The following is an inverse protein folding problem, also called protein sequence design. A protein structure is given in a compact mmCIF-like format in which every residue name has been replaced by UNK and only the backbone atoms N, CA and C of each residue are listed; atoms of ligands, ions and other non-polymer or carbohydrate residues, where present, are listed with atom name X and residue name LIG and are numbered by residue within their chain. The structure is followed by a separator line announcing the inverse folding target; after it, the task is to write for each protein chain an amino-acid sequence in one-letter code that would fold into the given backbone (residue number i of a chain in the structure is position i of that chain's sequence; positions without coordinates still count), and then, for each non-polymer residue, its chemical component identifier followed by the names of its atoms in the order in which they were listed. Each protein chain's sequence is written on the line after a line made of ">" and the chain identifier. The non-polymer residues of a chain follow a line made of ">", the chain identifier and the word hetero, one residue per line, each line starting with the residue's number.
data_IF_325355717689
#
_entry.id   IF_325355717689
#
_cell.length_a   1.000
_cell.length_b   1.000
_cell.length_c   1.000
_cell.angle_alpha   90.00
_cell.angle_beta   90.00
_cell.angle_gamma   90.00
#
_symmetry.space_group_name_H-M   'P 1'
#
loop_
_entity.id
_entity.type
_entity.pdbx_description
1 polymer ?
#
# COMPACT_ATOMS: atom_id res chain seq x y z
N UNK A 1 -35.79 7.44 -14.17
CA UNK A 1 -36.17 7.28 -15.36
C UNK A 1 -35.20 5.67 -15.64
N UNK A 2 -35.85 4.83 -16.29
CA UNK A 2 -34.91 3.67 -16.74
C UNK A 2 -34.86 3.69 -18.17
N UNK A 3 -33.62 3.67 -18.51
CA UNK A 3 -33.52 3.51 -20.29
C UNK A 3 -33.49 1.80 -20.14
N UNK A 4 -33.82 1.40 -20.97
CA UNK A 4 -33.86 -0.10 -21.82
C UNK A 4 -33.94 0.04 -22.99
N UNK A 5 -32.84 -0.89 -22.90
CA UNK A 5 -32.42 -0.96 -24.88
C UNK A 5 -33.26 -2.58 -25.03
N UNK A 6 -34.53 -2.59 -25.40
CA UNK A 6 -35.35 -3.79 -26.38
C UNK A 6 -34.58 -3.97 -27.29
N UNK A 7 -33.95 -4.79 -27.85
CA UNK A 7 -33.71 -5.35 -28.77
C UNK A 7 -34.87 -6.52 -29.29
N UNK A 8 -34.77 -6.26 -31.05
CA UNK A 8 -36.04 -7.17 -31.77
C UNK A 8 -35.11 -8.37 -32.29
N UNK A 9 -35.02 -9.50 -31.92
CA UNK A 9 -34.96 -10.60 -32.88
C UNK A 9 -35.91 -10.79 -33.84
N UNK A 10 -35.78 -11.36 -35.03
CA UNK A 10 -36.94 -11.83 -35.82
C UNK A 10 -37.52 -12.84 -35.59
N UNK A 11 -38.22 -12.73 -34.61
CA UNK A 11 -39.46 -13.47 -34.68
C UNK A 11 -39.51 -14.94 -33.31
N UNK A 12 -38.66 -14.86 -32.71
CA UNK A 12 -38.68 -15.85 -31.78
C UNK A 12 -38.07 -15.54 -30.30
N UNK A 13 -39.71 -14.41 -29.77
CA UNK A 13 -38.71 -14.11 -28.15
C UNK A 13 -38.60 -12.60 -27.88
N UNK A 14 -39.30 -11.77 -27.20
CA UNK A 14 -38.45 -10.49 -26.14
C UNK A 14 -37.37 -11.56 -25.33
N UNK A 15 -35.72 -11.49 -25.41
CA UNK A 15 -35.24 -11.05 -24.62
C UNK A 15 -34.89 -9.52 -23.84
N UNK A 16 -35.13 -9.73 -22.40
CA UNK A 16 -35.02 -8.51 -21.99
C UNK A 16 -33.62 -9.38 -21.22
N UNK A 17 -32.40 -8.64 -22.02
CA UNK A 17 -31.27 -8.16 -21.53
C UNK A 17 -31.02 -7.35 -20.34
N UNK A 18 -31.43 -7.94 -19.52
CA UNK A 18 -30.81 -6.96 -18.14
C UNK A 18 -29.29 -6.08 -18.33
N UNK A 19 -29.46 -5.11 -19.04
CA UNK A 19 -27.78 -4.78 -19.07
C UNK A 19 -27.84 -3.12 -18.22
N UNK A 20 -27.94 -3.77 -16.69
CA UNK A 20 -27.22 -2.98 -15.61
C UNK A 20 -25.72 -3.15 -15.32
N UNK A 21 -25.21 -3.03 -16.50
CA UNK A 21 -23.75 -2.68 -16.18
C UNK A 21 -23.91 -1.17 -16.32
N UNK A 22 -23.75 -0.20 -15.25
CA UNK A 22 -23.38 1.01 -15.45
C UNK A 22 -23.32 2.47 -14.48
N UNK A 23 -25.44 2.32 -13.91
CA UNK A 23 -25.52 2.59 -13.28
C UNK A 23 -25.35 2.74 -12.01
N UNK A 24 -24.57 3.26 -11.13
CA UNK A 24 -24.06 3.70 -9.58
C UNK A 24 -26.01 4.11 -9.01
N UNK A 25 -25.97 3.29 -7.73
CA UNK A 25 -27.30 3.95 -7.27
C UNK A 25 -26.69 4.12 -5.28
N UNK A 26 -27.41 4.53 -5.07
CA UNK A 26 -27.53 4.33 -3.04
C UNK A 26 -27.03 3.05 -3.01
N UNK A 27 -28.21 2.36 -3.01
CA UNK A 27 -28.48 0.95 -2.87
C UNK A 27 -27.51 0.33 -2.99
N UNK A 28 -26.82 0.56 -4.32
CA UNK A 28 -25.35 -0.45 -4.87
C UNK A 28 -23.99 -0.68 -4.65
N UNK A 29 -24.03 1.01 -4.00
CA UNK A 29 -22.35 1.88 -3.30
C UNK A 29 -21.97 0.85 -2.45
N UNK A 30 -20.86 -0.21 -2.79
CA UNK A 30 -20.09 -0.23 -1.45
C UNK A 30 -18.88 0.73 -1.50
N UNK A 31 -18.62 1.30 -2.33
CA UNK A 31 -17.04 2.25 -2.02
C UNK A 31 -16.75 2.98 -3.56
N UNK A 32 -16.22 4.28 -2.81
CA UNK A 32 -15.60 4.60 -4.45
C UNK A 32 -14.52 4.12 -4.50
N UNK A 33 -13.99 4.64 -5.70
CA UNK A 33 -12.59 3.88 -6.59
C UNK A 33 -12.28 5.41 -7.14
N UNK A 34 -11.03 5.72 -6.60
CA UNK A 34 -10.32 6.81 -7.39
C UNK A 34 -9.19 6.50 -8.12
N UNK A 35 -8.86 7.01 -9.06
CA UNK A 35 -7.79 6.22 -9.91
C UNK A 35 -6.47 7.54 -10.45
N UNK A 36 -5.09 6.83 -9.44
CA UNK A 36 -4.04 6.95 -9.76
C UNK A 36 -3.40 6.75 -10.91
N UNK A 37 -3.12 8.05 -11.83
CA UNK A 37 -1.85 7.37 -12.75
C UNK A 37 -0.49 8.31 -12.62
N UNK A 38 0.57 7.71 -12.29
CA UNK A 38 1.37 7.54 -11.82
C UNK A 38 2.19 8.58 -13.34
N UNK A 39 2.03 8.45 -14.74
CA UNK A 39 2.47 8.95 -15.98
C UNK A 39 1.63 10.80 -15.35
N UNK A 40 0.90 11.02 -14.77
CA UNK A 40 0.09 12.15 -14.50
C UNK A 40 0.40 12.90 -13.34
N UNK A 41 0.73 12.02 -12.46
CA UNK A 41 0.59 12.54 -10.82
C UNK A 41 1.61 11.50 -10.51
N UNK A 42 3.41 12.57 -9.78
CA UNK A 42 3.57 11.56 -9.12
C UNK A 42 3.60 11.17 -7.43
N UNK A 43 2.59 10.06 -7.86
CA UNK A 43 1.50 9.27 -6.65
C UNK A 43 2.57 8.34 -6.06
N UNK A 44 3.42 7.76 -6.80
CA UNK A 44 5.05 7.03 -5.99
C UNK A 44 5.80 7.88 -5.27
N UNK A 45 6.15 8.61 -5.58
CA UNK A 45 6.86 10.02 -4.98
C UNK A 45 6.28 10.45 -3.86
N UNK A 46 4.74 10.72 -3.95
CA UNK A 46 4.18 11.54 -2.12
C UNK A 46 3.74 9.98 -1.49
N UNK A 47 3.73 8.76 -1.96
CA UNK A 47 3.42 7.61 -1.40
C UNK A 47 4.39 7.17 -0.33
N UNK A 48 5.75 7.66 -0.86
CA UNK A 48 7.64 7.46 -0.61
C UNK A 48 7.84 8.55 -0.15
N UNK A 49 7.66 9.57 0.09
CA UNK A 49 7.99 11.19 0.68
C UNK A 49 7.17 11.18 2.05
N UNK A 50 5.35 10.71 1.85
CA UNK A 50 4.57 10.98 2.91
C UNK A 50 3.87 10.08 3.22
N UNK A 51 4.22 8.68 3.43
CA UNK A 51 3.50 7.53 3.99
C UNK A 51 2.12 7.56 5.24
N UNK A 52 2.54 8.91 6.00
CA UNK A 52 1.77 9.34 6.97
C UNK A 52 1.05 10.16 6.76
N UNK A 53 0.99 10.75 5.62
CA UNK A 53 0.04 12.13 4.77
C UNK A 53 -1.17 11.62 4.46
N UNK A 54 -2.45 11.86 5.24
CA UNK A 54 -3.64 11.18 4.42
C UNK A 54 -3.83 11.53 2.33
N UNK A 55 -4.54 11.27 2.14
CA UNK A 55 -4.65 11.97 0.80
C UNK A 55 -6.29 12.49 1.21
N UNK A 56 -6.05 14.11 1.18
CA UNK A 56 -6.97 14.66 1.35
C UNK A 56 -7.98 15.60 0.64
N UNK A 57 -7.43 15.15 -0.64
CA UNK A 57 -8.29 15.40 -1.90
C UNK A 57 -8.13 14.76 -2.86
N UNK A 58 -8.37 14.74 -4.03
CA UNK A 58 -8.27 13.67 -5.69
C UNK A 58 -9.30 14.33 -6.41
N UNK A 59 -8.43 14.68 -7.65
CA UNK A 59 -9.01 15.33 -8.90
C UNK A 59 -10.23 13.53 -9.49
N UNK A 60 -11.43 14.42 -9.76
CA UNK A 60 -12.19 13.60 -10.37
C UNK A 60 -12.83 14.14 -11.51
N UNK A 61 -13.72 13.21 -12.32
CA UNK A 61 -14.34 14.05 -13.23
C UNK A 61 -15.96 14.60 -12.75
N UNK A 62 -16.11 15.63 -13.09
CA UNK A 62 -17.54 16.04 -12.91
C UNK A 62 -18.40 15.58 -13.84
N UNK A 63 -19.33 15.03 -12.84
CA UNK A 63 -20.54 14.20 -13.50
C UNK A 63 -21.41 13.87 -12.35
N UNK A 64 -22.24 12.79 -12.53
CA UNK A 64 -23.28 12.23 -11.82
C UNK A 64 -22.81 11.73 -10.70
N UNK A 65 -21.32 10.59 -10.64
CA UNK A 65 -20.74 9.69 -9.47
C UNK A 65 -20.59 10.56 -8.58
N UNK A 66 -19.44 12.09 -9.20
CA UNK A 66 -18.86 12.75 -8.68
C UNK A 66 -20.13 13.69 -7.36
N UNK A 67 -21.32 13.43 -7.81
CA UNK A 67 -22.22 14.38 -7.64
C UNK A 67 -23.15 13.49 -6.47
N UNK A 68 -22.69 12.21 -6.65
CA UNK A 68 -22.93 11.14 -5.25
C UNK A 68 -22.48 11.20 -4.55
N UNK A 69 -21.20 11.64 -4.19
CA UNK A 69 -20.25 11.34 -2.85
C UNK A 69 -20.73 12.28 -1.63
N UNK A 70 -20.46 11.49 -0.46
CA UNK A 70 -21.27 12.26 0.47
C UNK A 70 -20.02 11.73 1.59
N UNK A 71 -20.08 12.45 2.44
CA UNK A 71 -19.42 12.13 3.77
C UNK A 71 -19.09 10.60 4.51
N UNK A 72 -18.57 10.21 5.31
CA UNK A 72 -18.70 9.47 5.39
C UNK A 72 -18.77 7.49 4.50
N UNK A 73 -19.37 7.82 3.14
CA UNK A 73 -18.97 6.56 2.55
C UNK A 73 -17.47 6.32 2.05
N UNK A 74 -16.96 4.87 2.28
CA UNK A 74 -16.35 4.50 1.91
C UNK A 74 -15.34 4.81 0.96
N UNK A 75 -13.99 4.85 0.53
CA UNK A 75 -13.11 5.08 -0.77
C UNK A 75 -11.99 4.54 -0.70
N UNK A 76 -11.55 3.75 -1.55
CA UNK A 76 -10.38 3.43 -2.12
C UNK A 76 -9.60 4.20 -2.93
N UNK A 77 -8.35 4.30 -3.12
CA UNK A 77 -6.82 4.52 -4.10
C UNK A 77 -6.80 3.46 -5.05
N UNK A 78 -7.03 3.46 -5.90
CA UNK A 78 -6.40 2.60 -7.48
C UNK A 78 -4.96 3.18 -8.14
N UNK A 79 -4.01 2.51 -7.80
CA UNK A 79 -3.08 2.99 -8.75
C UNK A 79 -2.51 2.24 -10.19
N UNK A 80 -3.33 2.54 -11.20
CA UNK A 80 -2.84 2.73 -12.72
C UNK A 80 -1.55 2.01 -13.03
N UNK A 81 -1.67 1.61 -14.43
CA UNK A 81 -0.25 1.30 -14.90
C UNK A 81 0.18 0.23 -15.72
N UNK A 82 1.51 -0.11 -16.12
CA UNK A 82 1.90 -1.16 -16.50
C UNK A 82 2.34 -2.15 -15.31
N UNK A 83 2.95 -1.40 -14.23
CA UNK A 83 3.89 -1.63 -12.86
C UNK A 83 5.31 -1.53 -13.46
N UNK A 84 5.73 -0.78 -14.30
CA UNK A 84 6.97 -0.20 -14.73
C UNK A 84 8.00 0.42 -13.29
N UNK A 85 7.06 1.75 -12.67
CA UNK A 85 7.00 2.57 -11.65
C UNK A 85 6.65 2.26 -10.11
N UNK A 86 5.64 1.88 -10.39
CA UNK A 86 4.29 1.35 -9.31
C UNK A 86 3.59 0.18 -9.47
N UNK A 87 3.29 -0.98 -8.53
CA UNK A 87 2.65 -2.21 -8.64
C UNK A 87 1.20 -1.64 -9.01
N UNK A 88 0.28 -1.87 -9.67
CA UNK A 88 -1.12 -1.40 -10.08
C UNK A 88 -1.90 -2.06 -8.84
N UNK A 89 -2.95 -1.50 -8.65
CA UNK A 89 -3.21 -1.81 -7.48
C UNK A 89 -4.10 -1.00 -6.65
N UNK A 90 -4.48 -1.73 -5.80
CA UNK A 90 -5.41 -0.76 -4.89
C UNK A 90 -4.00 -0.20 -3.68
N UNK A 91 -3.56 0.82 -3.02
CA UNK A 91 -2.72 1.48 -2.31
C UNK A 91 -3.38 1.84 -0.76
N UNK A 92 -4.58 2.40 -1.20
CA UNK A 92 -4.71 3.33 -0.06
C UNK A 92 -6.77 3.34 0.29
N UNK A 93 -6.83 3.23 1.52
CA UNK A 93 -7.73 3.08 1.69
C UNK A 93 -8.79 4.33 3.05
N UNK A 94 -10.17 4.78 2.96
CA UNK A 94 -10.39 5.98 3.84
C UNK A 94 -11.70 6.20 3.11
N UNK A 95 -11.97 7.21 3.73
CA UNK A 95 -13.42 8.16 3.80
C UNK A 95 -13.52 8.90 2.91
N UNK A 96 -14.73 9.31 2.19
CA UNK A 96 -15.32 10.59 1.86
C UNK A 96 -15.60 11.60 2.98
N UNK A 97 -15.00 12.96 2.84
CA UNK A 97 -15.25 13.83 4.51
C UNK A 97 -16.22 14.63 3.80
N UNK A 98 -16.66 14.99 2.90
CA UNK A 98 -17.47 15.93 2.60
C UNK A 98 -17.94 15.91 0.54
N UNK A 99 -18.54 16.52 0.33
CA UNK A 99 -19.21 16.55 -1.12
C UNK A 99 -17.82 16.88 -2.48
N UNK A 100 -17.81 17.10 -3.39
CA UNK A 100 -16.87 17.42 -4.24
C UNK A 100 -16.60 18.74 -4.35
N UNK A 101 -15.91 19.51 -4.47
CA UNK A 101 -15.78 20.94 -4.93
C UNK A 101 -14.52 21.01 -6.22
N UNK A 102 -14.92 22.54 -5.94
CA UNK A 102 -14.27 23.24 -7.38
C UNK A 102 -12.86 23.17 -6.81
N UNK A 103 -11.70 23.08 -7.49
CA UNK A 103 -10.35 23.57 -7.45
C UNK A 103 -9.44 23.67 -8.29
N UNK A 104 -8.49 23.76 -8.35
CA UNK A 104 -7.58 23.74 -9.18
C UNK A 104 -6.57 22.91 -9.20
N UNK A 105 -5.55 22.33 -10.29
CA UNK A 105 -4.68 22.00 -10.10
C UNK A 105 -3.71 22.30 -9.91
N UNK A 106 -2.84 21.23 -8.42
CA UNK A 106 -1.58 22.11 -8.29
C UNK A 106 -0.46 22.14 -8.95
N UNK A 107 1.54 22.16 -8.42
CA UNK A 107 2.36 22.74 -9.01
C UNK A 107 3.22 21.10 -9.87
N UNK A 108 2.06 20.11 -8.90
CA UNK A 108 2.88 18.64 -8.76
C UNK A 108 2.51 17.39 -10.62
N UNK A 109 1.49 18.26 -11.24
CA UNK A 109 0.92 17.36 -12.31
C UNK A 109 1.92 17.39 -13.19
N UNK A 110 2.72 16.06 -13.37
CA UNK A 110 3.32 15.68 -15.01
C UNK A 110 2.64 15.78 -15.96
N UNK A 111 1.83 15.82 -16.22
CA UNK A 111 0.98 16.07 -17.57
C UNK A 111 0.00 17.43 -17.28
N UNK A 112 0.49 19.00 -18.14
CA UNK A 112 -0.07 19.53 -18.08
C UNK A 112 -1.29 19.99 -18.63
N UNK A 113 -1.56 19.01 -19.82
CA UNK A 113 -2.69 18.81 -20.46
C UNK A 113 -3.94 18.50 -19.60
N UNK A 114 -3.62 16.99 -18.38
CA UNK A 114 -4.02 16.60 -17.72
C UNK A 114 -4.74 17.28 -16.91
N UNK A 115 -3.63 18.13 -15.76
CA UNK A 115 -3.84 19.64 -14.64
C UNK A 115 -4.67 20.14 -15.46
N UNK A 116 -5.03 20.88 -16.63
CA UNK A 116 -5.91 21.90 -17.05
C UNK A 116 -7.21 21.36 -17.18
N UNK A 117 -7.55 19.79 -17.27
CA UNK A 117 -8.69 19.42 -17.13
C UNK A 117 -9.01 18.96 -15.86
N UNK A 118 -8.10 19.25 -15.02
CA UNK A 118 -8.70 18.78 -13.64
C UNK A 118 -9.04 19.84 -12.40
N UNK A 119 -10.68 20.13 -12.41
CA UNK A 119 -11.21 21.08 -11.92
C UNK A 119 -12.20 20.89 -10.94
N UNK A 120 -12.02 19.88 -10.37
CA UNK A 120 -13.10 19.11 -9.50
C UNK A 120 -12.73 18.14 -9.01
N UNK A 121 -12.98 18.00 -7.41
CA UNK A 121 -11.95 17.51 -6.50
C UNK A 121 -12.51 16.55 -5.48
N UNK A 122 -12.72 15.76 -5.23
CA UNK A 122 -12.98 14.33 -3.87
C UNK A 122 -12.42 15.02 -2.69
N UNK A 123 -13.50 15.28 -1.63
CA UNK A 123 -12.74 15.55 -0.29
C UNK A 123 -12.59 14.40 0.23
N UNK A 124 -11.40 14.05 1.04
CA UNK A 124 -11.05 12.29 1.63
C UNK A 124 -10.23 12.82 2.46
N UNK A 125 -10.25 11.74 3.56
CA UNK A 125 -9.25 11.37 3.98
C UNK A 125 -8.51 9.84 3.77
N UNK A 126 -8.20 9.52 3.48
CA UNK A 126 -7.43 8.39 2.37
C UNK A 126 -5.69 7.89 3.12
N UNK A 127 -5.79 6.81 4.03
CA UNK A 127 -4.38 6.26 4.29
C UNK A 127 -3.53 5.38 3.34
N UNK A 128 -2.64 5.30 3.35
CA UNK A 128 -1.88 4.24 2.73
C UNK A 128 -1.76 2.77 3.02
N UNK A 129 -2.28 1.80 2.49
CA UNK A 129 -1.77 0.42 2.68
C UNK A 129 -0.31 0.14 2.65
N UNK A 130 -0.70 -0.75 4.10
CA UNK A 130 0.90 -1.33 3.81
C UNK A 130 1.85 -1.75 2.89
N UNK A 131 0.94 -2.58 2.41
CA UNK A 131 1.05 -3.42 1.39
C UNK A 131 -0.30 -3.33 0.03
N UNK A 132 0.20 -3.01 -1.16
CA UNK A 132 -0.74 -2.72 -2.15
C UNK A 132 -1.85 -4.23 -1.86
N UNK A 133 -2.99 -3.92 -2.35
CA UNK A 133 -3.78 -5.07 -2.69
C UNK A 133 -3.80 -5.18 -4.26
N UNK A 134 -2.55 -5.96 -4.91
CA UNK A 134 -2.14 -5.44 -6.27
C UNK A 134 -3.62 -6.32 -7.31
N UNK A 135 -3.04 -5.81 -8.43
CA UNK A 135 -4.29 -5.79 -9.17
C UNK A 135 -4.44 -7.36 -9.69
N UNK A 136 -2.98 -8.15 -9.94
CA UNK A 136 -2.91 -9.84 -9.88
C UNK A 136 -3.93 -10.52 -8.63
N UNK A 137 -3.94 -10.01 -7.36
CA UNK A 137 -4.74 -10.82 -6.52
C UNK A 137 -6.60 -10.29 -6.87
N UNK A 138 -6.54 -9.37 -7.12
CA UNK A 138 -7.77 -9.09 -7.45
C UNK A 138 -8.03 -9.10 -8.73
N UNK A 139 -7.48 -9.54 -10.09
CA UNK A 139 -7.50 -10.39 -10.65
C UNK A 139 -8.20 -12.33 -10.78
N UNK A 140 -7.14 -12.42 -9.84
CA UNK A 140 -7.19 -14.07 -8.99
C UNK A 140 -8.49 -14.14 -8.38
N UNK A 141 -9.35 -13.29 -7.68
CA UNK A 141 -10.51 -13.58 -6.93
C UNK A 141 -11.29 -13.53 -7.74
N UNK A 142 -12.83 -14.39 -7.55
CA UNK A 142 -13.92 -14.28 -8.60
C UNK A 142 -15.06 -13.09 -8.02
N UNK A 143 -14.48 -12.66 -6.81
CA UNK A 143 -15.45 -11.50 -6.19
C UNK A 143 -15.27 -10.06 -7.04
N UNK A 144 -14.49 -10.06 -7.65
CA UNK A 144 -13.96 -9.15 -8.82
C UNK A 144 -13.78 -9.26 -10.02
N UNK A 145 -14.65 -10.48 -10.60
CA UNK A 145 -14.51 -10.46 -11.71
C UNK A 145 -15.20 -9.51 -12.71
N UNK A 146 -16.25 -8.63 -12.05
CA UNK A 146 -16.95 -7.55 -12.50
C UNK A 146 -16.65 -6.30 -12.10
N UNK A 147 -15.19 -6.10 -11.75
CA UNK A 147 -15.19 -4.57 -10.96
C UNK A 147 -14.79 -4.02 -12.28
N UNK A 148 -15.34 -2.68 -12.55
CA UNK A 148 -15.42 -1.89 -13.07
C UNK A 148 -14.31 -1.43 -13.80
N UNK A 149 -13.09 -0.88 -13.21
CA UNK A 149 -11.44 -0.35 -12.93
C UNK A 149 -10.61 -1.77 -13.85
N UNK A 150 -11.03 -2.95 -13.75
CA UNK A 150 -10.56 -3.90 -14.35
C UNK A 150 -10.82 -4.10 -16.03
N UNK A 151 -12.54 -3.91 -15.63
CA UNK A 151 -13.37 -4.65 -16.99
C UNK A 151 -13.09 -3.21 -17.98
N UNK A 152 -12.83 -2.17 -17.42
CA UNK A 152 -12.85 -0.95 -18.62
C UNK A 152 -11.66 -0.33 -17.74
N UNK A 153 -10.36 -0.25 -18.06
CA UNK A 153 -9.48 0.81 -17.65
C UNK A 153 -9.33 1.93 -17.77
N UNK A 154 -10.14 2.26 -19.38
CA UNK A 154 -10.19 3.91 -19.53
C UNK A 154 -11.45 4.46 -19.05
N UNK A 155 -12.40 4.04 -17.86
CA UNK A 155 -13.29 4.07 -17.55
C UNK A 155 -13.03 5.78 -16.86
N UNK A 156 -14.13 6.36 -16.89
CA UNK A 156 -14.21 7.51 -15.65
C UNK A 156 -13.92 7.47 -14.36
N UNK A 157 -13.24 8.55 -13.50
CA UNK A 157 -12.72 8.46 -12.30
C UNK A 157 -13.78 9.71 -11.90
N UNK A 158 -14.36 9.38 -10.91
CA UNK A 158 -14.90 7.98 -10.28
C UNK A 158 -15.02 6.70 -10.77
N UNK A 159 -14.51 5.63 -10.10
CA UNK A 159 -15.42 4.25 -9.95
C UNK A 159 -15.81 3.91 -8.85
N UNK A 160 -16.63 2.72 -8.70
CA UNK A 160 -17.33 2.24 -7.31
C UNK A 160 -16.87 0.64 -7.73
N UNK A 161 -17.39 0.37 -6.67
CA UNK A 161 -17.27 -0.66 -5.83
C UNK A 161 -18.69 -1.23 -5.54
N UNK A 162 -19.33 -2.37 -5.64
CA UNK A 162 -20.65 -2.89 -4.83
C UNK A 162 -20.23 -2.97 -3.69
N UNK A 163 -21.31 -3.17 -2.72
CA UNK A 163 -21.51 -3.73 -1.37
C UNK A 163 -20.72 -4.81 -1.77
N UNK A 164 -20.54 -6.02 -1.75
CA UNK A 164 -20.14 -7.29 -1.56
C UNK A 164 -18.27 -6.85 -2.19
N UNK A 165 -18.24 -6.18 -3.63
CA UNK A 165 -17.37 -6.42 -3.95
C UNK A 165 -16.28 -5.17 -2.86
N UNK A 166 -16.85 -4.13 -2.25
CA UNK A 166 -16.14 -3.13 -1.04
C UNK A 166 -15.62 -4.17 0.19
N UNK A 167 -16.65 -4.89 0.60
CA UNK A 167 -16.50 -6.29 1.70
C UNK A 167 -15.22 -6.77 1.73
N UNK A 168 -15.55 -7.17 0.33
CA UNK A 168 -14.56 -8.38 -0.08
C UNK A 168 -12.82 -8.14 -0.52
N UNK A 169 -12.71 -6.50 -0.74
CA UNK A 169 -11.98 -5.57 -0.72
C UNK A 169 -11.39 -5.00 0.63
N UNK A 170 -11.97 -5.04 1.76
CA UNK A 170 -11.83 -4.81 3.10
C UNK A 170 -10.98 -5.95 3.41
N UNK A 171 -11.43 -7.08 3.41
CA UNK A 171 -11.09 -8.05 3.76
C UNK A 171 -9.28 -8.36 3.31
N UNK A 172 -9.54 -8.21 1.94
CA UNK A 172 -7.87 -8.35 1.05
C UNK A 172 -7.09 -6.82 1.78
N UNK A 173 -7.60 -5.93 2.02
CA UNK A 173 -6.69 -4.62 2.49
C UNK A 173 -6.26 -4.64 3.87
N UNK A 174 -6.99 -5.56 4.89
CA UNK A 174 -6.74 -5.93 6.06
C UNK A 174 -5.56 -6.96 5.97
N UNK A 175 -5.98 -7.83 5.11
CA UNK A 175 -4.83 -8.98 4.96
C UNK A 175 -3.28 -8.34 4.58
N UNK A 176 -3.49 -7.20 3.70
CA UNK A 176 -2.40 -6.54 3.23
C UNK A 176 -1.94 -5.84 4.54
N UNK A 177 -2.38 -5.08 4.98
CA UNK A 177 -1.83 -4.28 6.41
C UNK A 177 -1.66 -5.22 7.50
N UNK A 178 -1.45 -6.36 7.51
CA UNK A 178 -1.43 -7.06 8.42
C UNK A 178 0.18 -7.44 7.92
N UNK A 179 0.39 -7.54 6.54
CA UNK A 179 1.57 -7.77 6.03
C UNK A 179 1.95 -10.07 6.45
N UNK A 180 3.26 -9.69 6.34
CA UNK A 180 3.83 -10.93 6.02
C UNK A 180 5.06 -11.39 7.13
N UNK A 181 5.30 -12.08 7.62
CA UNK A 181 6.71 -12.35 8.83
C UNK A 181 7.69 -12.15 7.44
N UNK A 182 8.77 -11.40 7.90
CA UNK A 182 10.24 -10.94 7.19
C UNK A 182 11.25 -12.51 6.78
N UNK A 183 10.63 -13.12 8.15
CA UNK A 183 11.21 -14.30 8.22
C UNK A 183 10.79 -15.44 7.12
N UNK A 184 9.43 -15.82 8.07
CA UNK A 184 8.79 -17.17 7.06
C UNK A 184 8.07 -17.14 6.39
N UNK A 185 7.79 -15.80 6.18
CA UNK A 185 6.54 -15.43 4.81
C UNK A 185 4.94 -15.80 5.55
N UNK A 186 5.06 -16.00 6.58
CA UNK A 186 3.54 -16.40 6.72
C UNK A 186 2.94 -14.90 7.27
N UNK A 187 1.16 -15.49 6.37
CA UNK A 187 0.79 -14.35 6.71
C UNK A 187 -0.21 -14.22 7.84
N UNK A 188 0.05 -14.79 8.95
CA UNK A 188 -0.61 -15.19 10.21
C UNK A 188 -0.24 -14.47 11.60
N UNK A 189 0.28 -12.99 11.52
CA UNK A 189 0.55 -12.14 11.96
C UNK A 189 0.07 -11.63 13.02
N UNK A 190 0.39 -11.36 14.37
CA UNK A 190 -0.22 -10.64 15.39
C UNK A 190 0.43 -9.36 15.25
N UNK A 191 -0.47 -8.39 15.36
CA UNK A 191 -0.20 -6.99 15.37
C UNK A 191 -0.86 -6.72 17.04
N UNK A 192 0.66 -6.42 17.89
CA UNK A 192 0.13 -6.34 19.25
C UNK A 192 0.48 -4.77 19.78
N UNK A 193 -0.68 -4.32 20.14
CA UNK A 193 -1.31 -3.08 20.59
C UNK A 193 -0.45 -3.08 21.81
N UNK A 194 0.37 -2.02 22.39
CA UNK A 194 1.15 -1.61 23.48
C UNK A 194 0.15 -0.58 24.33
N UNK A 195 0.50 -0.18 25.64
CA UNK A 195 -0.11 0.85 26.41
C UNK A 195 -1.06 0.34 27.58
N UNK A 196 -1.56 1.69 27.99
CA UNK A 196 -2.55 1.47 29.00
C UNK A 196 -4.01 1.72 28.05
N UNK A 197 -4.62 0.69 27.60
CA UNK A 197 -5.89 0.46 26.84
C UNK A 197 -7.25 0.81 27.38
N UNK A 198 -8.01 1.47 27.69
CA UNK A 198 -9.39 1.73 28.36
C UNK A 198 -10.19 0.19 28.08
N UNK A 199 -10.93 -0.42 28.87
CA UNK A 199 -12.08 -1.58 28.35
C UNK A 199 -12.63 -1.21 27.49
N UNK A 200 -12.38 -2.54 26.69
CA UNK A 200 -13.10 -2.34 24.85
C UNK A 200 -12.45 -1.58 24.23
N UNK A 201 -11.43 -1.29 24.04
CA UNK A 201 -10.27 -0.93 22.76
C UNK A 201 -10.14 -1.46 22.20
N UNK A 202 -10.49 -3.02 22.39
CA UNK A 202 -9.87 -4.04 20.71
C UNK A 202 -11.61 -4.50 20.44
N UNK A 203 -12.50 -4.43 21.20
CA UNK A 203 -13.69 -4.47 20.43
C UNK A 203 -14.07 -4.30 19.19
N UNK A 204 -14.58 -5.19 18.05
CA UNK A 204 -14.30 -4.62 16.86
C UNK A 204 -13.18 -4.75 15.99
N UNK A 205 -12.18 -4.93 16.59
CA UNK A 205 -10.63 -4.89 15.89
C UNK A 205 -10.91 -6.49 15.71
N UNK A 206 -9.85 -6.82 14.56
CA UNK A 206 -9.27 -8.11 13.59
C UNK A 206 -9.24 -9.17 14.78
N UNK A 207 -9.42 -10.08 14.69
CA UNK A 207 -8.95 -11.21 15.33
C UNK A 207 -7.66 -11.46 15.60
N UNK A 208 -6.75 -10.84 14.64
CA UNK A 208 -4.99 -10.90 14.91
C UNK A 208 -4.50 -9.59 15.01
N UNK A 209 -5.44 -8.75 16.19
CA UNK A 209 -5.34 -7.47 16.70
C UNK A 209 -5.26 -8.20 18.54
N UNK A 210 -4.19 -7.99 19.15
CA UNK A 210 -3.84 -8.11 20.48
C UNK A 210 -3.21 -7.38 21.29
N UNK A 211 -4.07 -7.27 22.62
CA UNK A 211 -3.24 -5.98 23.58
C UNK A 211 -1.81 -6.80 24.46
N UNK A 212 -0.29 -6.33 24.08
CA UNK A 212 0.79 -7.03 24.57
C UNK A 212 0.88 -6.51 26.15
N UNK A 213 -0.04 -5.99 26.50
CA UNK A 213 0.16 -5.34 28.26
C UNK A 213 0.28 -3.59 28.08
N UNK A 214 1.00 -3.57 29.45
CA UNK A 214 1.12 -2.33 29.76
C UNK A 214 3.01 -1.51 29.72
N UNK A 215 3.59 -2.71 30.02
CA UNK A 215 5.39 -2.80 30.47
C UNK A 215 6.14 -3.25 29.16
N UNK A 216 6.57 -2.80 28.03
CA UNK A 216 7.51 -3.16 26.85
C UNK A 216 8.80 -3.65 27.63
N UNK A 217 8.88 -5.02 27.91
CA UNK A 217 10.44 -5.12 27.99
C UNK A 217 11.26 -5.43 26.98
N UNK A 218 12.09 -4.37 27.16
CA UNK A 218 13.29 -4.48 25.71
C UNK A 218 12.46 -3.48 24.47
N UNK A 219 13.36 -3.31 23.45
CA UNK A 219 12.27 -2.97 22.30
C UNK A 219 10.71 -2.98 21.64
N UNK A 220 10.03 -2.20 21.68
CA UNK A 220 8.90 -2.30 21.23
C UNK A 220 8.78 -2.88 19.73
N UNK A 221 8.26 -4.36 19.75
CA UNK A 221 7.36 -4.80 18.98
C UNK A 221 6.00 -4.53 18.59
N UNK A 222 5.62 -4.44 17.63
CA UNK A 222 4.39 -4.10 17.14
C UNK A 222 4.02 -5.36 16.72
N UNK A 223 4.74 -6.42 15.98
CA UNK A 223 4.36 -7.56 14.98
C UNK A 223 5.25 -8.54 16.03
N UNK A 224 3.89 -10.13 15.79
CA UNK A 224 4.51 -11.41 16.36
C UNK A 224 4.23 -12.33 15.24
N UNK A 225 5.32 -13.00 14.58
CA UNK A 225 5.30 -14.17 14.35
C UNK A 225 4.92 -15.31 14.88
N UNK A 226 3.28 -16.06 15.10
CA UNK A 226 3.27 -17.30 15.51
C UNK A 226 3.23 -18.18 14.86
N UNK A 227 3.84 -18.82 13.66
CA UNK A 227 4.78 -19.50 13.56
C UNK A 227 6.01 -20.04 13.15
N UNK A 228 6.79 -18.71 13.41
CA UNK A 228 8.38 -18.71 13.81
C UNK A 228 9.13 -18.45 15.06
N UNK A 229 7.96 -17.46 15.89
CA UNK A 229 8.38 -16.71 16.97
C UNK A 229 8.83 -15.34 17.10
N UNK A 230 8.86 -14.91 15.83
CA UNK A 230 9.80 -13.71 15.37
C UNK A 230 8.79 -12.48 15.85
N UNK A 231 9.55 -11.89 16.72
CA UNK A 231 8.66 -10.05 17.00
C UNK A 231 9.37 -9.02 16.22
N UNK A 232 8.91 -8.35 15.96
CA UNK A 232 9.35 -7.01 15.12
C UNK A 232 8.53 -5.48 15.47
N UNK A 233 9.00 -4.46 15.04
CA UNK A 233 8.58 -3.55 14.96
C UNK A 233 8.71 -3.23 13.29
N UNK A 234 7.24 -2.63 13.09
CA UNK A 234 6.86 -2.22 12.33
C UNK A 234 6.32 -1.14 12.17
N UNK A 235 6.46 -0.04 10.76
CA UNK A 235 5.57 1.30 10.52
C UNK A 235 4.15 1.24 10.53
N UNK A 236 4.11 2.38 10.47
CA UNK A 236 2.25 2.64 10.18
C UNK A 236 1.94 2.14 9.08
N UNK A 237 2.73 1.80 7.84
CA UNK A 237 2.37 0.78 6.88
C UNK A 237 3.36 -0.13 6.59
N UNK A 238 3.03 -0.87 8.07
CA UNK A 238 3.22 -2.41 7.87
C UNK A 238 4.86 -2.39 8.40
N UNK A 239 5.74 -2.52 7.13
CA UNK A 239 7.12 -2.87 6.43
C UNK A 239 7.93 -2.99 7.99
N UNK A 240 8.80 -4.11 7.86
CA UNK A 240 9.27 -4.48 9.56
C UNK A 240 10.85 -3.28 9.13
N UNK A 241 10.90 -2.90 10.29
CA UNK A 241 11.92 -2.32 10.60
C UNK A 241 13.00 -2.73 11.71
N UNK A 242 14.35 -2.42 11.24
CA UNK A 242 15.19 -2.96 12.16
C UNK A 242 16.02 -1.53 12.05
N UNK A 243 16.69 -1.20 13.47
CA UNK A 243 17.47 -0.31 13.59
C UNK A 243 19.66 -1.03 13.81
N UNK A 244 19.43 -2.30 13.83
CA UNK A 244 20.58 -2.69 13.87
C UNK A 244 20.71 -4.16 13.23
N UNK A 245 22.41 -4.11 12.57
CA UNK A 245 22.39 -5.24 12.14
C UNK A 245 22.31 -6.63 12.73
N UNK A 246 22.23 -6.59 13.81
CA UNK A 246 21.46 -7.60 14.47
C UNK A 246 20.32 -7.69 14.00
N UNK A 247 19.22 -7.20 14.62
CA UNK A 247 17.61 -6.94 14.16
C UNK A 247 17.44 -7.30 12.53
N UNK A 248 17.98 -6.67 12.11
CA UNK A 248 17.92 -7.04 10.33
C UNK A 248 18.27 -8.47 10.37
N UNK A 249 19.63 -8.84 10.51
CA UNK A 249 19.72 -10.49 10.40
C UNK A 249 18.84 -11.61 11.24
N UNK A 250 18.62 -10.80 12.15
CA UNK A 250 17.04 -11.48 12.95
C UNK A 250 15.69 -11.88 12.14
N UNK A 251 15.46 -10.47 11.29
CA UNK A 251 14.10 -10.65 10.61
C UNK A 251 14.11 -11.26 9.66
N UNK A 252 15.74 -11.38 9.03
CA UNK A 252 15.68 -12.25 7.48
C UNK A 252 15.97 -13.47 8.30
N UNK A 253 16.26 -13.91 9.34
CA UNK A 253 16.61 -15.12 9.69
C UNK A 253 17.94 -15.45 9.42
N UNK A 254 19.42 -14.68 9.21
CA UNK A 254 20.30 -15.14 8.70
C UNK A 254 21.02 -15.24 10.61
N UNK A 255 21.78 -16.17 10.68
CA UNK A 255 22.83 -16.95 12.06
C UNK A 255 24.11 -16.26 11.77
N UNK A 256 24.24 -15.08 10.71
CA UNK A 256 26.04 -14.90 10.40
C UNK A 256 25.62 -13.94 9.34
N UNK A 257 26.59 -13.23 8.96
CA UNK A 257 27.01 -12.50 8.06
C UNK A 257 27.07 -13.09 6.69
N UNK A 258 27.77 -13.89 6.58
CA UNK A 258 27.80 -15.08 5.27
C UNK A 258 26.25 -15.46 4.71
N UNK A 259 25.56 -15.80 5.87
CA UNK A 259 24.37 -16.03 5.61
C UNK A 259 23.15 -14.78 5.20
N UNK A 260 23.35 -13.58 5.05
CA UNK A 260 22.73 -12.51 4.69
C UNK A 260 23.27 -12.33 3.51
N UNK A 261 25.04 -12.42 3.15
CA UNK A 261 25.19 -11.95 1.88
C UNK A 261 24.71 -13.15 0.58
N UNK A 262 24.74 -14.59 1.28
CA UNK A 262 24.05 -15.55 0.26
C UNK A 262 22.31 -15.02 -0.06
N UNK A 263 21.90 -14.46 0.94
CA UNK A 263 20.54 -13.89 0.51
C UNK A 263 20.23 -12.68 0.18
N UNK A 264 21.21 -11.44 -0.04
CA UNK A 264 21.12 -10.56 -0.72
C UNK A 264 21.88 -11.12 -2.31
N UNK A 265 22.65 -11.77 -2.26
CA UNK A 265 23.06 -12.44 -3.89
C UNK A 265 21.83 -13.22 -4.51
N UNK A 266 20.79 -13.92 -3.96
CA UNK A 266 20.23 -14.74 -4.65
C UNK A 266 18.94 -14.13 -4.62
N UNK A 267 19.52 -12.72 -4.11
CA UNK A 267 17.75 -11.79 -4.25
C UNK A 267 18.57 -10.39 -4.73
N UNK A 268 19.06 -10.83 -6.42
CA UNK A 268 19.21 -9.76 -6.75
C UNK A 268 18.42 -8.51 -7.33
N UNK A 269 17.24 -8.22 -6.29
CA UNK A 269 16.76 -6.64 -6.46
C UNK A 269 17.02 -5.69 -4.97
N UNK A 270 18.20 -5.49 -4.46
CA UNK A 270 18.60 -4.54 -3.42
C UNK A 270 18.65 -3.26 -3.66
N UNK A 271 17.51 -2.62 -3.96
CA UNK A 271 17.29 -1.37 -4.07
C UNK A 271 17.83 -0.59 -2.69
N UNK A 272 18.55 0.36 -2.89
CA UNK A 272 19.73 1.01 -2.02
C UNK A 272 18.58 2.82 -2.26
N UNK A 273 17.26 2.86 -1.17
CA UNK A 273 17.32 4.14 -1.12
C UNK A 273 17.74 4.64 0.06
N UNK A 274 18.12 6.14 -0.30
CA UNK A 274 18.23 7.06 0.82
C UNK A 274 17.34 8.23 0.57
N UNK A 275 16.75 8.09 1.40
CA UNK A 275 15.62 9.23 1.77
C UNK A 275 15.95 10.64 3.25
N UNK A 276 16.18 11.88 2.37
CA UNK A 276 16.46 12.87 3.26
C UNK A 276 17.52 12.97 3.63
N UNK A 277 18.32 13.29 2.70
CA UNK A 277 19.94 13.68 3.63
C UNK A 277 19.63 15.43 3.79
N UNK A 278 20.17 15.91 4.56
CA UNK A 278 19.88 17.12 5.32
C UNK A 278 21.16 17.88 3.95
N UNK A 279 21.17 19.38 3.84
CA UNK A 279 22.23 19.94 3.47
C UNK A 279 23.34 19.74 4.35
N UNK A 280 23.67 19.49 5.13
CA UNK A 280 24.30 19.72 6.33
C UNK A 280 24.67 18.26 6.83
N UNK A 281 25.67 18.00 6.77
CA UNK A 281 26.32 16.76 6.64
C UNK A 281 26.07 15.72 8.39
N UNK A 282 25.77 16.61 8.86
CA UNK A 282 25.66 16.74 10.62
C UNK A 282 24.38 15.99 11.09
N UNK A 283 23.20 15.86 10.31
CA UNK A 283 21.89 15.63 10.42
C UNK A 283 21.13 14.17 9.86
N UNK A 284 21.18 13.42 9.98
CA UNK A 284 20.80 12.40 8.85
C UNK A 284 19.31 12.50 8.86
N UNK A 285 18.49 12.32 8.08
CA UNK A 285 17.31 12.06 7.67
C UNK A 285 16.80 10.28 7.87
N UNK A 286 15.91 9.96 8.05
CA UNK A 286 15.88 8.19 7.77
C UNK A 286 16.26 7.71 6.56
N UNK A 287 17.66 6.90 6.74
CA UNK A 287 17.87 6.28 5.93
C UNK A 287 17.52 5.00 5.48
N UNK A 288 16.95 4.31 4.25
CA UNK A 288 15.72 3.06 3.91
C UNK A 288 16.49 2.43 3.15
N UNK A 289 16.94 1.22 3.59
CA UNK A 289 17.92 0.48 2.83
C UNK A 289 16.87 -0.77 2.33
N UNK A 290 16.42 -0.85 1.31
CA UNK A 290 15.05 -1.94 0.96
C UNK A 290 15.54 -3.48 0.16
N UNK A 291 15.61 -4.87 0.95
CA UNK A 291 15.97 -5.69 0.10
C UNK A 291 15.12 -6.82 -0.78
N UNK A 292 15.14 -6.17 -1.77
CA UNK A 292 14.33 -7.69 -2.71
C UNK A 292 12.90 -7.33 -2.40
N UNK A 293 12.24 -8.52 -3.07
CA UNK A 293 10.61 -9.08 -2.68
C UNK A 293 10.11 -9.25 -0.84
N UNK A 294 11.50 -9.20 0.07
CA UNK A 294 11.14 -9.47 1.28
C UNK A 294 10.76 -7.70 1.75
N UNK A 295 10.51 -6.48 1.20
CA UNK A 295 10.38 -5.27 1.71
C UNK A 295 10.20 -5.14 3.02
N UNK A 296 11.57 -5.14 3.31
CA UNK A 296 12.28 -4.89 4.80
C UNK A 296 12.74 -3.32 4.08
N UNK A 297 12.30 -2.20 5.29
CA UNK A 297 12.72 -1.31 5.79
C UNK A 297 13.67 -0.87 6.76
N UNK A 298 15.14 -0.68 6.22
CA UNK A 298 15.66 -0.13 7.40
C UNK A 298 15.44 1.23 7.63
N UNK A 299 15.47 1.28 8.89
CA UNK A 299 15.52 3.07 9.25
C UNK A 299 17.01 2.75 10.74
N UNK A 300 17.38 4.05 9.78
CA UNK A 300 19.15 4.15 10.22
C UNK A 300 18.85 5.57 11.39
N UNK A 301 19.27 5.73 12.63
CA UNK A 301 19.12 6.64 13.66
C UNK A 301 20.49 7.19 13.62
N UNK A 302 21.74 6.63 13.09
CA UNK A 302 23.12 7.19 12.91
C UNK A 302 23.53 7.73 11.68
N UNK A 303 24.38 8.75 11.91
CA UNK A 303 25.35 9.29 10.73
C UNK A 303 25.85 8.52 9.55
N UNK A 304 25.59 9.44 8.69
CA UNK A 304 25.80 9.06 7.85
C UNK A 304 27.11 8.09 6.95
N UNK A 305 27.98 8.13 8.04
CA UNK A 305 29.52 7.88 7.55
C UNK A 305 29.20 6.61 8.80
N UNK A 306 28.65 6.60 9.62
CA UNK A 306 28.46 5.19 10.20
C UNK A 306 27.32 4.02 9.51
N UNK A 307 26.63 4.57 8.67
CA UNK A 307 25.62 4.02 7.88
C UNK A 307 26.50 3.31 6.44
N UNK A 308 27.70 4.35 5.76
CA UNK A 308 28.50 4.32 4.88
C UNK A 308 29.71 2.75 5.74
N UNK A 309 29.67 3.23 6.71
CA UNK A 309 31.16 2.54 7.17
C UNK A 309 30.01 0.79 7.74
N UNK A 310 28.32 1.01 8.17
CA UNK A 310 27.98 -0.39 8.66
C UNK A 310 28.28 -0.90 6.87
N UNK A 311 28.02 -0.34 5.55
CA UNK A 311 27.65 -0.61 4.37
C UNK A 311 29.06 -1.05 4.02
N UNK A 312 30.27 -0.59 4.29
CA UNK A 312 31.06 -0.55 3.57
C UNK A 312 31.73 -1.84 4.64
N UNK A 313 31.51 -2.33 5.83
CA UNK A 313 31.79 -3.42 6.56
C UNK A 313 30.88 -4.65 5.79
N UNK A 314 29.67 -4.39 5.41
CA UNK A 314 29.15 -5.17 5.21
C UNK A 314 29.38 -6.09 3.71
N UNK A 315 30.14 -4.81 2.73
CA UNK A 315 30.81 -4.80 1.58
C UNK A 315 32.12 -5.59 1.73
N UNK A 316 33.04 -5.17 2.42
CA UNK A 316 34.06 -5.68 3.18
C UNK A 316 34.45 -6.77 3.24
N UNK A 317 33.29 -7.44 4.26
CA UNK A 317 33.20 -8.87 4.44
C UNK A 317 32.81 -9.40 3.61
N UNK A 318 31.69 -9.18 2.42
CA UNK A 318 31.88 -9.91 1.05
C UNK A 318 32.85 -10.12 0.51
N UNK A 319 33.63 -8.60 0.33
CA UNK A 319 34.74 -8.71 -0.85
C UNK A 319 35.90 -9.87 -0.45
N UNK A 320 36.40 -9.63 1.01
CA UNK A 320 37.41 -10.78 1.59
C UNK A 320 37.58 -11.84 1.56
N UNK A 321 36.25 -12.56 1.55
CA UNK A 321 35.79 -13.56 1.61
C UNK A 321 35.91 -14.07 -0.31
N UNK A 322 35.62 -13.18 -0.97
CA UNK A 322 35.91 -13.42 -2.44
C UNK A 322 37.31 -13.68 -2.91
N UNK A 323 38.42 -12.64 -2.13
CA UNK A 323 39.75 -12.54 -2.52
C UNK A 323 40.24 -13.48 -1.98
N UNK A 324 39.62 -14.93 -0.82
CA UNK A 324 40.30 -15.86 -0.70
C UNK A 324 39.92 -16.92 -1.65
N UNK A 325 38.50 -16.58 -1.82
CA UNK A 325 37.87 -18.17 -2.72
C UNK A 325 38.37 -17.95 -4.21
N UNK A 326 38.76 -17.05 -4.46
CA UNK A 326 39.81 -16.70 -5.87
C UNK A 326 41.46 -16.98 -5.75
N UNK A 327 41.50 -17.51 -4.65
CA UNK A 327 43.38 -17.71 -4.21
C UNK A 327 43.27 -19.07 -3.80
N UNK A 328 42.21 -20.15 -4.17
CA UNK A 328 42.15 -21.50 -3.52
C UNK A 328 41.88 -21.83 -5.07
#
# INVERSE_FOLDING_TARGET
>A
MACFTIVLTDGKGVTVTDQTVGLVSAASLGAWLLKANPTIYPIAEWIQDRPDEPVTSWSVQRNYRSAMMEAGQPVYLWISGDGRDIEPGVWGYGVVTGPCEVGTADSRWLDRDAASGAGYYAMTEINFLASPVSRSALNSDPRFADLEVLKVPAGSNPSFLTIDQARALRELAQAADRGTCPRCRNGEILHVVFGMLPPGSLDGEPPWVTEGGCVIMGLPTNRHCPACGLDWLATSGGRPQARTLHELRTLLGCDSTAGLEDLLWDHCDVDVHVEDVPDDHDEVGALSLRIGTRGVTLEFPFSVTEFIVTVDELLAEVLDDWDEELRG
#
